data_IF_845691488219
#
_entry.id   IF_845691488219
#
_cell.length_a   1.000
_cell.length_b   1.000
_cell.length_c   1.000
_cell.angle_alpha   90.00
_cell.angle_beta   90.00
_cell.angle_gamma   90.00
#
_symmetry.space_group_name_H-M   'P 1'
#
loop_
_entity.id
_entity.type
_entity.pdbx_description
1 polymer ?
#
# COMPACT_ATOMS: atom_id res chain seq x y z
N UNK A 1 -32.36 27.57 -3.76
CA UNK A 1 -31.13 28.04 -3.03
C UNK A 1 -30.25 26.88 -3.97
N UNK A 2 -29.46 27.09 -4.74
CA UNK A 2 -28.65 25.81 -5.38
C UNK A 2 -27.58 25.24 -3.67
N UNK A 3 -27.84 23.79 -2.99
CA UNK A 3 -26.58 23.53 -2.22
C UNK A 3 -25.74 24.24 -2.85
N UNK A 4 -24.42 24.78 -1.93
CA UNK A 4 -22.86 24.90 -2.29
C UNK A 4 -22.66 23.16 -2.56
N UNK A 5 -21.80 22.79 -3.18
CA UNK A 5 -21.47 21.54 -3.74
C UNK A 5 -20.08 21.79 -2.63
N UNK A 6 -19.97 20.54 -1.53
CA UNK A 6 -19.15 20.46 -0.89
C UNK A 6 -17.80 19.93 -1.55
N UNK A 7 -17.35 21.04 -1.56
CA UNK A 7 -16.11 20.84 -3.03
C UNK A 7 -14.83 19.50 -2.28
N UNK A 8 -14.76 19.29 -3.02
CA UNK A 8 -13.62 17.88 -3.25
C UNK A 8 -12.70 18.19 -1.98
N UNK A 9 -12.48 17.56 -0.85
CA UNK A 9 -11.84 17.46 0.36
C UNK A 9 -10.61 16.24 0.07
N UNK A 10 -9.24 16.09 0.09
CA UNK A 10 -8.73 15.55 0.05
C UNK A 10 -7.68 15.42 1.80
N UNK A 11 -7.49 14.45 2.56
CA UNK A 11 -7.02 14.33 3.95
C UNK A 11 -6.44 13.22 3.71
N UNK A 12 -6.02 12.93 5.51
CA UNK A 12 -5.22 11.83 5.86
C UNK A 12 -6.65 10.95 6.06
N UNK A 13 -6.28 9.96 6.16
CA UNK A 13 -7.11 8.49 5.93
C UNK A 13 -8.08 8.86 7.45
N UNK A 14 -7.55 9.08 8.59
CA UNK A 14 -7.46 9.21 10.00
C UNK A 14 -8.66 10.42 10.52
N UNK A 15 -8.11 11.16 9.11
CA UNK A 15 -9.25 12.49 9.59
C UNK A 15 -10.66 12.57 8.95
N UNK A 16 -10.33 12.09 7.71
CA UNK A 16 -11.85 11.67 7.12
C UNK A 16 -12.66 10.50 7.74
N UNK A 17 -11.86 9.48 8.52
CA UNK A 17 -12.61 8.55 9.07
C UNK A 17 -13.61 9.54 10.46
N UNK A 18 -12.58 10.25 11.06
CA UNK A 18 -12.95 11.17 12.32
C UNK A 18 -14.28 11.78 12.25
N UNK A 19 -14.01 12.51 10.77
CA UNK A 19 -14.64 13.29 10.54
C UNK A 19 -16.54 13.25 10.11
N UNK A 20 -16.35 12.06 8.93
CA UNK A 20 -17.38 11.64 8.37
C UNK A 20 -18.08 10.15 8.59
N UNK A 21 -17.24 9.46 10.00
CA UNK A 21 -18.05 8.38 10.69
C UNK A 21 -17.68 7.32 9.78
N UNK A 22 -17.09 7.59 9.29
CA UNK A 22 -16.24 5.79 8.16
C UNK A 22 -15.90 4.63 8.80
N UNK A 23 -16.80 4.26 9.90
CA UNK A 23 -16.03 3.17 10.83
C UNK A 23 -16.73 1.78 10.16
N UNK A 24 -15.79 0.92 10.22
CA UNK A 24 -16.24 -0.49 9.70
C UNK A 24 -17.53 -1.10 10.33
N UNK A 25 -17.83 -0.27 11.41
CA UNK A 25 -19.31 -0.58 12.31
C UNK A 25 -20.63 0.11 11.67
N UNK A 26 -20.33 1.44 10.80
CA UNK A 26 -21.21 1.56 10.04
C UNK A 26 -21.46 1.96 8.96
N UNK A 27 -20.62 0.58 8.73
CA UNK A 27 -20.51 0.03 6.68
C UNK A 27 -22.34 -0.24 6.80
N UNK A 28 -22.27 0.09 5.00
CA UNK A 28 -23.58 -0.07 4.54
C UNK A 28 -23.91 -2.01 4.75
N UNK A 29 -24.97 -2.31 4.80
CA UNK A 29 -25.34 -3.68 4.70
C UNK A 29 -25.70 -3.93 2.68
N UNK A 30 -25.06 -4.91 2.76
CA UNK A 30 -25.02 -5.58 1.18
C UNK A 30 -25.79 -6.42 0.76
N UNK A 31 -26.99 -6.66 0.35
CA UNK A 31 -27.76 -7.85 -0.46
C UNK A 31 -27.27 -8.01 -1.90
N UNK A 32 -27.05 -9.08 -2.26
CA UNK A 32 -26.19 -9.16 -3.09
C UNK A 32 -27.46 -10.40 -4.35
N UNK A 33 -27.82 -9.80 -5.31
CA UNK A 33 -28.85 -10.94 -5.96
C UNK A 33 -28.26 -11.85 -7.04
N UNK A 34 -28.29 -13.27 -6.45
CA UNK A 34 -27.60 -14.25 -7.23
C UNK A 34 -27.36 -14.47 -8.57
N UNK A 35 -29.01 -13.94 -8.84
CA UNK A 35 -29.14 -13.63 -10.35
C UNK A 35 -27.98 -13.02 -11.38
N UNK A 36 -27.34 -12.18 -10.41
CA UNK A 36 -26.36 -11.23 -11.46
C UNK A 36 -24.88 -11.88 -10.93
N UNK A 37 -24.71 -12.97 -10.79
CA UNK A 37 -23.63 -13.53 -10.28
C UNK A 37 -23.20 -14.72 -10.62
N UNK A 38 -21.86 -14.94 -12.00
CA UNK A 38 -21.82 -16.53 -12.66
C UNK A 38 -21.98 -17.47 -11.54
N UNK A 39 -22.78 -18.68 -12.14
CA UNK A 39 -22.84 -19.62 -11.26
C UNK A 39 -21.70 -20.28 -10.13
N UNK A 40 -20.02 -20.21 -10.87
CA UNK A 40 -18.94 -20.84 -10.12
C UNK A 40 -18.56 -19.53 -8.86
N UNK A 41 -19.20 -18.20 -8.94
CA UNK A 41 -18.93 -17.37 -8.25
C UNK A 41 -20.20 -17.18 -7.00
N UNK A 42 -21.41 -17.26 -7.26
CA UNK A 42 -21.99 -18.04 -6.54
C UNK A 42 -21.97 -18.11 -5.12
N UNK A 43 -20.91 -19.49 -4.72
CA UNK A 43 -20.52 -19.58 -3.13
C UNK A 43 -20.23 -18.27 -2.70
N UNK A 44 -19.22 -17.17 -3.02
CA UNK A 44 -18.75 -16.25 -2.77
C UNK A 44 -20.17 -15.22 -2.09
N UNK A 45 -20.88 -14.97 -2.47
CA UNK A 45 -22.14 -14.11 -1.93
C UNK A 45 -22.00 -13.79 -0.56
N UNK A 46 -22.26 -14.59 0.30
CA UNK A 46 -21.94 -14.37 1.50
C UNK A 46 -20.97 -13.60 2.32
N UNK A 47 -19.57 -14.30 1.30
CA UNK A 47 -18.29 -13.59 1.86
C UNK A 47 -18.13 -12.03 0.95
N UNK A 48 -18.67 -11.41 -0.25
CA UNK A 48 -19.16 -10.31 -0.44
C UNK A 48 -19.75 -9.81 0.30
N UNK A 49 -20.74 -10.01 0.55
CA UNK A 49 -21.73 -9.13 0.95
C UNK A 49 -21.09 -8.70 2.60
N UNK A 50 -20.28 -9.69 3.65
CA UNK A 50 -19.55 -9.25 4.92
C UNK A 50 -18.37 -8.35 4.43
N UNK A 51 -17.74 -8.37 3.33
CA UNK A 51 -16.05 -7.82 3.07
C UNK A 51 -16.02 -6.93 1.75
N UNK A 52 -16.77 -6.74 1.22
CA UNK A 52 -16.89 -6.11 -0.21
C UNK A 52 -17.31 -4.70 0.18
N UNK A 53 -16.53 -3.70 1.10
CA UNK A 53 -16.87 -2.47 1.69
C UNK A 53 -16.08 -1.74 0.46
N UNK A 54 -16.67 -0.85 -0.11
CA UNK A 54 -16.58 0.18 -1.23
C UNK A 54 -15.80 1.51 -0.62
N UNK A 55 -16.15 1.65 0.43
CA UNK A 55 -14.62 2.58 0.87
C UNK A 55 -13.59 2.17 1.36
N UNK A 56 -12.63 2.99 1.19
CA UNK A 56 -11.06 2.12 1.49
C UNK A 56 -11.11 2.49 2.99
N UNK A 57 -11.11 3.31 3.80
CA UNK A 57 -10.88 3.99 4.79
C UNK A 57 -12.16 3.23 5.69
N UNK A 58 -13.09 3.18 5.34
CA UNK A 58 -14.23 1.69 6.09
C UNK A 58 -13.94 0.94 5.86
N UNK A 59 -13.26 0.09 5.05
CA UNK A 59 -13.11 -1.46 4.69
C UNK A 59 -11.49 -1.46 5.20
N UNK A 60 -10.60 -0.74 5.78
CA UNK A 60 -9.30 -1.13 6.27
C UNK A 60 -9.48 -1.25 7.85
N UNK A 61 -10.11 0.04 8.21
CA UNK A 61 -10.59 0.00 9.58
C UNK A 61 -11.53 -1.25 9.73
N UNK A 62 -12.60 -1.85 9.36
CA UNK A 62 -12.82 -3.34 9.55
C UNK A 62 -12.13 -3.96 9.44
N UNK A 63 -11.12 -4.22 8.51
CA UNK A 63 -10.57 -5.68 8.19
C UNK A 63 -9.34 -5.15 9.57
N UNK A 64 -9.30 -4.52 10.07
CA UNK A 64 -7.69 -4.12 11.35
C UNK A 64 -9.12 -4.38 12.40
N UNK A 65 -10.28 -4.41 12.73
CA UNK A 65 -10.49 -5.00 13.61
C UNK A 65 -11.31 -6.28 13.74
N UNK A 66 -10.69 -7.13 12.66
CA UNK A 66 -11.65 -8.65 12.64
C UNK A 66 -9.86 -9.09 13.34
N UNK A 67 -10.39 -10.21 14.07
CA UNK A 67 -9.68 -11.24 14.49
C UNK A 67 -8.49 -11.62 13.60
N UNK A 68 -7.27 -11.85 13.56
CA UNK A 68 -5.94 -12.35 12.69
C UNK A 68 -6.51 -13.49 12.20
N UNK A 69 -6.88 -14.35 12.66
CA UNK A 69 -7.72 -16.20 12.23
C UNK A 69 -8.34 -15.79 11.32
N UNK A 70 -9.39 -14.75 11.37
CA UNK A 70 -10.50 -14.64 10.67
C UNK A 70 -10.17 -13.61 9.31
N UNK A 71 -9.06 -13.03 8.96
CA UNK A 71 -8.59 -12.40 8.17
C UNK A 71 -8.31 -13.27 6.91
N UNK A 72 -7.33 -14.36 7.91
CA UNK A 72 -6.55 -15.03 6.83
C UNK A 72 -7.55 -16.19 6.24
N UNK A 73 -8.55 -16.60 7.25
CA UNK A 73 -9.63 -17.29 6.94
C UNK A 73 -10.49 -16.88 5.54
N UNK A 74 -10.62 -15.59 5.37
CA UNK A 74 -11.22 -14.86 4.36
C UNK A 74 -10.08 -14.64 3.15
N UNK A 75 -9.46 -14.51 3.63
CA UNK A 75 -8.12 -14.06 1.84
C UNK A 75 -8.17 -15.71 1.45
N UNK A 76 -7.81 -16.51 2.15
CA UNK A 76 -7.63 -18.27 2.05
C UNK A 76 -8.45 -18.46 1.01
N UNK A 77 -9.51 -18.41 1.85
CA UNK A 77 -11.23 -18.65 1.00
C UNK A 77 -11.65 -18.40 -0.34
N UNK A 78 -11.00 -16.79 -0.40
CA UNK A 78 -11.41 -16.14 -1.60
C UNK A 78 -10.24 -16.46 -2.59
N UNK A 79 -8.77 -16.46 -2.33
CA UNK A 79 -7.86 -17.09 -2.91
C UNK A 79 -8.19 -17.89 -4.76
N UNK A 80 -8.64 -19.07 -4.01
CA UNK A 80 -8.80 -19.99 -5.31
C UNK A 80 -10.05 -19.61 -6.15
N UNK A 81 -10.37 -18.56 -6.31
CA UNK A 81 -11.41 -17.92 -7.31
C UNK A 81 -11.29 -16.35 -7.53
N UNK A 82 -9.71 -16.28 -7.36
CA UNK A 82 -9.45 -15.04 -7.78
C UNK A 82 -9.50 -14.52 -9.39
N UNK A 83 -8.72 -15.64 -10.13
CA UNK A 83 -8.69 -15.82 -11.70
C UNK A 83 -10.14 -15.42 -12.08
N UNK A 84 -11.02 -16.55 -11.53
CA UNK A 84 -12.58 -16.45 -11.95
C UNK A 84 -13.66 -15.35 -11.97
N UNK A 85 -12.81 -14.31 -10.42
CA UNK A 85 -13.44 -13.09 -10.40
C UNK A 85 -13.40 -11.99 -11.57
N UNK A 86 -11.44 -11.79 -11.76
CA UNK A 86 -11.33 -11.10 -12.65
C UNK A 86 -11.08 -11.48 -14.09
N UNK A 87 -11.82 -12.49 -14.77
CA UNK A 87 -12.23 -12.86 -15.91
C UNK A 87 -13.10 -12.66 -16.16
N UNK A 88 -14.16 -12.57 -15.05
CA UNK A 88 -15.76 -12.15 -15.54
C UNK A 88 -15.55 -10.24 -15.09
N UNK A 89 -14.84 -10.01 -14.87
CA UNK A 89 -14.42 -8.04 -13.95
C UNK A 89 -14.34 -7.49 -16.01
N UNK A 90 -13.29 -8.73 -16.55
CA UNK A 90 -12.54 -8.34 -17.38
C UNK A 90 -13.55 -8.38 -18.80
N UNK A 91 -14.62 -9.00 -18.67
CA UNK A 91 -15.48 -9.24 -19.75
C UNK A 91 -16.52 -8.57 -20.01
N UNK A 92 -16.72 -7.48 -18.46
CA UNK A 92 -17.85 -6.64 -18.88
C UNK A 92 -17.07 -5.75 -19.43
N UNK A 93 -18.47 -4.42 -19.62
CA UNK A 93 -18.10 -3.03 -20.96
C UNK A 93 -17.17 -2.48 -20.06
N UNK A 94 -16.23 -1.58 -20.45
CA UNK A 94 -14.98 -0.69 -20.22
C UNK A 94 -15.85 0.39 -19.41
N UNK A 95 -17.20 0.89 -19.65
CA UNK A 95 -18.08 1.40 -18.65
C UNK A 95 -18.59 0.51 -17.48
N UNK A 96 -17.90 1.24 -16.12
CA UNK A 96 -18.51 1.23 -15.02
C UNK A 96 -20.06 1.10 -14.67
N UNK A 97 -21.00 2.15 -15.62
CA UNK A 97 -22.15 2.34 -15.16
C UNK A 97 -23.28 1.31 -15.79
N UNK A 98 -22.63 0.43 -17.09
CA UNK A 98 -23.29 -0.63 -17.23
C UNK A 98 -23.16 -2.15 -17.30
N UNK A 99 -22.28 -1.89 -15.88
CA UNK A 99 -22.17 -3.12 -14.89
C UNK A 99 -23.55 -3.72 -13.90
N UNK A 100 -24.17 -4.66 -13.84
CA UNK A 100 -24.54 -5.60 -13.13
C UNK A 100 -23.22 -4.97 -11.24
N UNK A 101 -24.79 -4.98 -10.49
CA UNK A 101 -24.36 -3.88 -9.28
C UNK A 101 -23.58 -5.24 -8.60
N UNK A 102 -23.98 -6.33 -8.25
CA UNK A 102 -22.56 -7.64 -8.04
C UNK A 102 -21.20 -7.38 -8.60
N UNK A 103 -21.48 -6.77 -9.98
CA UNK A 103 -20.13 -7.23 -10.24
C UNK A 103 -18.88 -6.25 -9.54
N UNK A 104 -19.76 -4.47 -9.05
CA UNK A 104 -19.18 -3.54 -8.40
C UNK A 104 -18.73 -4.62 -6.61
N UNK A 105 -20.02 -5.07 -5.83
CA UNK A 105 -19.44 -5.90 -4.68
C UNK A 105 -18.04 -6.66 -4.92
N UNK A 106 -18.12 -7.70 -6.15
CA UNK A 106 -16.87 -8.71 -6.44
C UNK A 106 -15.89 -7.65 -6.60
N UNK A 107 -15.64 -6.91 -7.82
CA UNK A 107 -14.68 -5.87 -7.41
C UNK A 107 -14.28 -5.02 -5.89
N UNK A 108 -15.02 -4.92 -5.48
CA UNK A 108 -14.40 -4.76 -4.07
C UNK A 108 -14.17 -5.76 -2.82
N UNK A 109 -14.87 -6.75 -3.07
CA UNK A 109 -14.29 -8.22 -2.58
C UNK A 109 -13.02 -8.54 -2.90
N UNK A 110 -12.67 -8.35 -4.67
CA UNK A 110 -11.27 -8.64 -5.04
C UNK A 110 -10.14 -7.67 -4.51
N UNK A 111 -10.35 -6.53 -4.09
CA UNK A 111 -9.62 -5.18 -3.26
C UNK A 111 -9.45 -5.67 -1.82
N UNK A 112 -10.55 -5.85 -1.31
CA UNK A 112 -10.63 -6.34 0.26
C UNK A 112 -9.58 -7.49 0.33
N UNK A 113 -9.88 -8.74 -0.52
CA UNK A 113 -9.13 -9.50 -0.87
C UNK A 113 -7.59 -9.57 -0.60
N UNK A 114 -7.00 -8.56 -1.98
CA UNK A 114 -5.77 -7.86 -1.54
C UNK A 114 -4.70 -7.21 -0.48
N UNK A 115 -6.24 -6.39 0.33
CA UNK A 115 -5.73 -5.84 1.35
C UNK A 115 -5.63 -6.70 2.61
N UNK A 116 -6.19 -7.51 2.77
CA UNK A 116 -6.39 -8.77 3.79
C UNK A 116 -5.07 -9.63 3.91
N UNK A 117 -4.20 -9.49 2.26
CA UNK A 117 -2.74 -9.90 2.43
C UNK A 117 -1.65 -10.15 3.82
N UNK A 118 -1.54 -10.95 4.24
CA UNK A 118 -0.08 -10.61 4.99
C UNK A 118 0.87 -11.55 4.98
N UNK A 119 1.70 -10.30 4.59
CA UNK A 119 3.39 -11.17 3.45
C UNK A 119 3.42 -11.76 5.18
N UNK A 120 4.08 -13.00 4.80
CA UNK A 120 5.09 -13.82 5.79
C UNK A 120 6.16 -13.11 5.78
N UNK A 121 6.44 -13.57 7.19
CA UNK A 121 8.11 -12.43 7.44
C UNK A 121 9.15 -12.91 6.19
N UNK A 122 9.30 -14.31 5.40
CA UNK A 122 10.08 -14.63 4.51
C UNK A 122 9.75 -13.25 2.88
N UNK A 123 8.46 -13.14 3.01
CA UNK A 123 8.22 -12.43 2.10
C UNK A 123 8.40 -10.97 2.16
N UNK A 124 7.69 -10.43 3.16
CA UNK A 124 8.29 -8.94 3.53
C UNK A 124 9.87 -8.83 3.30
N UNK A 125 10.48 -9.72 3.58
CA UNK A 125 12.51 -9.65 3.58
C UNK A 125 12.66 -9.81 2.27
N UNK A 126 11.92 -10.42 1.15
CA UNK A 126 12.43 -10.77 0.12
C UNK A 126 11.77 -9.11 -0.54
N UNK A 127 11.08 -8.74 -0.12
CA UNK A 127 9.89 -7.39 -0.83
C UNK A 127 11.24 -6.44 -0.22
N UNK A 128 11.65 -6.28 1.14
CA UNK A 128 12.72 -5.26 1.64
C UNK A 128 13.83 -5.36 0.84
N UNK A 129 14.87 -6.52 0.55
CA UNK A 129 15.65 -6.95 0.04
C UNK A 129 15.59 -6.69 -1.52
N UNK A 130 14.68 -6.72 -2.45
CA UNK A 130 14.46 -5.75 -3.87
C UNK A 130 14.29 -4.34 -3.39
N UNK A 131 13.49 -4.09 -2.94
CA UNK A 131 13.64 -2.46 -2.84
C UNK A 131 14.96 -1.69 -2.37
N UNK A 132 15.63 -2.47 -1.38
CA UNK A 132 16.62 -2.23 -1.03
C UNK A 132 17.92 -2.25 -2.51
N UNK A 133 17.50 -3.15 -2.93
CA UNK A 133 18.61 -3.41 -4.50
C UNK A 133 17.93 -2.13 -5.54
N UNK A 134 16.72 -2.21 -5.29
CA UNK A 134 16.24 -0.88 -6.86
C UNK A 134 16.49 0.66 -5.99
N UNK A 135 16.42 0.50 -4.67
CA UNK A 135 16.54 2.40 -4.58
C UNK A 135 18.34 2.29 -3.71
N UNK A 136 18.88 1.45 -3.57
CA UNK A 136 20.16 1.71 -3.23
C UNK A 136 21.40 2.34 -3.89
N UNK A 137 21.18 2.40 -5.15
CA UNK A 137 21.94 3.11 -6.29
C UNK A 137 21.25 4.17 -5.91
N UNK A 138 20.21 4.49 -6.04
CA UNK A 138 19.72 6.17 -6.59
C UNK A 138 19.96 7.13 -4.88
N UNK A 139 20.07 6.28 -4.02
CA UNK A 139 20.37 6.73 -2.36
C UNK A 139 22.10 6.96 -2.55
N UNK A 140 22.49 6.35 -2.93
CA UNK A 140 24.33 6.40 -2.89
C UNK A 140 24.55 7.15 -3.90
N UNK A 141 23.73 7.64 -4.92
CA UNK A 141 23.69 9.03 -5.99
C UNK A 141 23.86 10.19 -4.81
N UNK A 142 22.64 10.26 -4.29
CA UNK A 142 22.17 11.55 -3.74
C UNK A 142 22.80 11.71 -2.49
N UNK A 143 23.32 10.58 -1.82
CA UNK A 143 24.39 10.48 -0.58
C UNK A 143 25.67 11.28 -1.37
N UNK A 144 26.00 10.63 -2.69
CA UNK A 144 27.45 11.07 -3.02
C UNK A 144 27.09 12.95 -3.63
N UNK A 145 26.40 13.13 -4.25
CA UNK A 145 25.69 14.90 -4.59
C UNK A 145 26.02 15.50 -3.17
N UNK A 146 25.18 15.14 -2.50
CA UNK A 146 24.86 15.87 -1.03
C UNK A 146 26.47 16.04 -0.32
N UNK A 147 26.90 15.01 -0.08
CA UNK A 147 28.60 14.31 0.44
C UNK A 147 29.07 15.50 -0.50
N UNK A 148 29.19 15.69 -1.75
CA UNK A 148 30.14 16.66 -1.96
C UNK A 148 30.39 18.38 -2.33
N UNK A 149 28.96 18.35 -1.86
CA UNK A 149 28.42 19.55 -1.41
C UNK A 149 28.79 20.18 -0.38
N UNK A 150 28.63 18.82 0.36
CA UNK A 150 28.85 19.28 2.09
C UNK A 150 30.72 19.05 2.71
N UNK A 151 31.07 18.60 1.13
CA UNK A 151 33.24 18.63 1.12
C UNK A 151 33.62 19.75 0.97
N UNK A 152 32.84 20.32 -0.27
CA UNK A 152 33.04 21.41 -0.39
C UNK A 152 33.13 22.72 0.33
N UNK A 153 32.11 22.53 0.73
CA UNK A 153 31.48 23.83 2.48
C UNK A 153 32.55 23.17 3.93
N UNK A 154 33.28 22.31 3.67
CA UNK A 154 33.58 21.58 4.41
C UNK A 154 33.46 21.29 5.93
N UNK A 155 31.81 21.10 5.63
CA UNK A 155 31.20 19.95 6.05
C UNK A 155 31.45 18.70 7.11
N UNK A 156 32.32 18.48 7.70
CA UNK A 156 32.80 17.09 7.98
C UNK A 156 32.15 15.94 8.36
N UNK A 157 30.95 16.43 9.62
CA UNK A 157 30.40 16.00 9.83
C UNK A 157 29.15 15.40 9.17
N UNK A 158 28.80 15.85 8.25
CA UNK A 158 27.65 15.54 7.26
C UNK A 158 28.08 15.13 5.94
N UNK A 159 29.75 14.98 5.86
CA UNK A 159 29.99 14.18 4.55
C UNK A 159 30.36 12.57 5.51
N UNK A 160 30.48 12.45 6.83
CA UNK A 160 30.42 10.97 7.12
C UNK A 160 28.86 10.76 7.15
N UNK A 161 28.20 11.16 7.67
CA UNK A 161 26.85 11.05 7.94
C UNK A 161 26.42 10.70 6.85
N UNK A 162 26.36 11.08 5.69
CA UNK A 162 25.62 10.67 4.01
C UNK A 162 26.64 10.38 3.68
N UNK A 163 27.47 9.48 3.70
CA UNK A 163 28.28 8.33 3.09
C UNK A 163 28.78 7.52 3.88
N UNK A 164 28.55 7.53 5.42
CA UNK A 164 29.01 6.29 6.53
C UNK A 164 28.06 4.89 5.80
N UNK A 165 26.55 5.46 5.77
CA UNK A 165 25.56 4.21 5.67
C UNK A 165 25.90 3.32 3.99
N UNK A 166 26.63 3.96 3.62
CA UNK A 166 27.02 3.46 2.00
C UNK A 166 28.44 2.87 1.96
N UNK A 167 29.36 2.46 2.83
CA UNK A 167 30.97 2.88 2.82
C UNK A 167 31.12 1.69 2.10
N UNK A 168 30.72 0.31 2.35
CA UNK A 168 30.99 -1.17 1.42
C UNK A 168 30.61 -0.76 -0.02
N UNK A 169 30.49 0.79 -0.22
CA UNK A 169 29.34 0.25 -1.89
C UNK A 169 29.73 1.47 -2.70
N UNK A 170 31.08 2.60 -1.53
CA UNK A 170 31.13 3.70 -2.23
C UNK A 170 32.19 3.60 -3.35
N UNK A 171 32.06 4.29 -4.73
CA UNK A 171 33.28 4.19 -5.58
C UNK A 171 34.52 4.90 -5.20
N UNK A 172 35.79 4.44 -5.57
CA UNK A 172 36.95 5.03 -5.15
C UNK A 172 37.06 7.13 -4.39
N UNK A 173 36.53 7.57 -5.21
CA UNK A 173 36.20 9.23 -5.12
C UNK A 173 35.72 9.61 -3.56
N UNK A 174 33.78 8.83 -3.39
CA UNK A 174 33.45 8.98 -2.36
C UNK A 174 34.12 8.60 -1.03
N UNK A 175 34.59 7.49 -1.26
CA UNK A 175 35.11 6.63 -0.18
C UNK A 175 36.76 7.76 0.14
N UNK A 176 37.07 8.01 -0.57
CA UNK A 176 38.35 9.38 -0.35
C UNK A 176 37.98 10.48 0.02
N UNK A 177 36.70 10.77 0.32
CA UNK A 177 36.03 11.72 0.76
C UNK A 177 35.74 11.75 2.02
N UNK A 178 35.25 10.26 2.88
CA UNK A 178 34.49 9.52 4.09
C UNK A 178 35.71 9.58 4.76
N UNK A 179 36.75 8.85 4.20
CA UNK A 179 37.99 8.92 5.13
C UNK A 179 38.57 10.12 5.43
N UNK A 180 38.72 11.65 4.19
CA UNK A 180 39.03 12.95 4.09
C UNK A 180 38.45 13.10 5.68
N UNK A 181 37.65 13.17 5.67
CA UNK A 181 36.62 14.31 6.46
C UNK A 181 36.33 12.84 8.12
N UNK A 182 36.43 11.85 8.25
CA UNK A 182 36.47 11.51 9.34
C UNK A 182 37.60 11.75 10.17
N UNK A 183 39.07 11.91 9.12
CA UNK A 183 40.41 12.92 10.13
C UNK A 183 40.40 13.94 10.25
N UNK A 184 39.36 15.11 10.00
CA UNK A 184 39.12 15.95 10.07
C UNK A 184 37.94 16.78 11.28
N UNK A 185 37.52 15.31 11.54
CA UNK A 185 36.20 15.49 12.65
C UNK A 185 36.99 15.90 14.06
N UNK A 186 36.46 16.73 14.89
CA UNK A 186 36.91 17.62 16.02
C UNK A 186 36.97 16.00 16.77
N UNK A 187 38.28 15.68 17.82
CA UNK A 187 38.42 14.80 18.55
C UNK A 187 37.51 15.30 20.23
N UNK A 188 37.35 14.32 20.14
CA UNK A 188 36.41 14.33 21.19
C UNK A 188 37.20 14.95 22.83
#
# INVERSE_FOLDING_TARGET
MRKKDPGFEVGAAWLLQQKYGLYGENRPEIVIDPAQVPEELQPLIPTAERWAIGCDVTRLDYIHKQPLDEVRRFHEFVRPFREAIDAWLDALPGDIAEWPDAAGHFMYLAIAHDEAYEPTPGEIRLRDERWERETRPKRIEQASLAAADAFQRRKYVDVVELLQPFEPFLGRSDHGKLVYARKHLPKP
#
